data_IF_599515428850
#
_entry.id   IF_599515428850
#
_cell.length_a   1.000
_cell.length_b   1.000
_cell.length_c   1.000
_cell.angle_alpha   90.00
_cell.angle_beta   90.00
_cell.angle_gamma   90.00
#
_symmetry.space_group_name_H-M   'P 1'
#
loop_
_entity.id
_entity.type
_entity.pdbx_description
1 polymer ?
#
# COMPACT_ATOMS: atom_id res chain seq x y z
N UNK A 1 -1.14 -17.41 -3.30
CA UNK A 1 0.47 -16.76 -3.37
C UNK A 1 0.81 -16.08 -2.06
N UNK A 2 1.91 -16.81 -1.11
CA UNK A 2 1.70 -15.81 -0.13
C UNK A 2 3.31 -15.50 -0.26
N UNK A 3 3.34 -13.94 -0.51
CA UNK A 3 3.78 -13.05 -0.43
C UNK A 3 4.53 -12.49 1.31
N UNK A 4 5.68 -12.63 1.50
CA UNK A 4 6.73 -11.55 2.65
C UNK A 4 5.90 -10.55 2.58
N UNK A 5 5.40 -9.64 3.77
CA UNK A 5 5.21 -8.48 4.61
C UNK A 5 6.49 -7.65 4.11
N UNK A 6 5.98 -6.58 3.71
CA UNK A 6 6.50 -5.57 2.89
C UNK A 6 7.66 -4.51 4.41
N UNK A 7 8.35 -4.36 4.73
CA UNK A 7 9.51 -4.06 5.34
C UNK A 7 9.35 -2.80 5.56
N UNK A 8 9.12 -2.10 6.61
CA UNK A 8 9.43 -0.87 6.15
C UNK A 8 10.20 -0.11 7.61
N UNK A 9 11.51 0.09 7.78
CA UNK A 9 12.30 1.02 8.77
C UNK A 9 12.07 2.83 8.81
N UNK A 10 11.03 2.69 10.13
CA UNK A 10 10.60 4.16 10.21
C UNK A 10 12.47 5.21 9.79
N UNK A 11 11.85 6.34 9.24
CA UNK A 11 13.41 6.92 8.77
C UNK A 11 12.60 8.39 9.87
N UNK A 12 14.26 8.99 10.68
CA UNK A 12 13.82 10.13 11.14
C UNK A 12 12.84 11.33 10.39
N UNK A 13 13.20 11.74 9.36
CA UNK A 13 11.88 12.55 8.61
C UNK A 13 10.48 12.20 8.63
N UNK A 14 10.26 10.77 8.74
CA UNK A 14 8.60 10.57 8.63
C UNK A 14 8.08 10.66 10.20
N UNK A 15 8.93 10.83 11.10
CA UNK A 15 8.35 11.57 12.77
C UNK A 15 8.15 12.95 13.11
N UNK A 16 7.42 13.21 13.91
CA UNK A 16 7.27 14.71 14.04
C UNK A 16 8.27 15.61 15.34
N UNK A 17 8.02 16.26 16.32
CA UNK A 17 8.83 16.74 16.92
C UNK A 17 8.81 15.79 18.43
N UNK A 18 8.03 14.59 18.38
CA UNK A 18 7.48 14.24 19.99
C UNK A 18 8.28 12.63 19.33
N UNK A 19 8.70 11.99 18.28
CA UNK A 19 9.42 11.14 17.91
C UNK A 19 8.17 10.43 17.08
N UNK A 20 7.43 10.58 16.82
CA UNK A 20 6.05 9.72 16.36
C UNK A 20 5.87 10.13 15.22
N UNK A 21 5.60 8.98 14.59
CA UNK A 21 4.99 8.81 13.12
C UNK A 21 4.51 9.49 12.27
N UNK A 22 4.55 11.13 11.42
CA UNK A 22 2.81 11.45 11.51
C UNK A 22 1.94 10.76 10.31
N UNK A 23 0.92 10.84 10.25
CA UNK A 23 -0.07 9.86 10.02
C UNK A 23 0.15 9.69 8.06
N UNK A 24 0.04 10.87 7.96
CA UNK A 24 0.43 11.28 6.13
C UNK A 24 1.07 9.80 5.61
N UNK A 25 2.28 9.43 6.44
CA UNK A 25 3.29 8.16 5.98
C UNK A 25 2.92 7.16 5.82
N UNK A 26 1.58 6.80 6.40
CA UNK A 26 1.01 5.37 6.59
C UNK A 26 0.39 5.21 4.78
N UNK A 27 -0.04 6.14 4.81
CA UNK A 27 -0.65 6.29 3.07
C UNK A 27 0.76 6.07 1.79
N UNK A 28 1.98 6.81 2.59
CA UNK A 28 3.28 6.52 1.57
C UNK A 28 3.68 5.17 1.55
N UNK A 29 3.62 4.65 2.59
CA UNK A 29 3.88 3.13 3.02
C UNK A 29 2.70 2.34 2.39
N UNK A 30 1.70 2.38 2.57
CA UNK A 30 0.80 1.84 1.29
C UNK A 30 0.94 2.01 0.59
N UNK A 31 1.28 2.76 -0.54
CA UNK A 31 1.91 2.60 -1.77
C UNK A 31 2.91 1.94 -2.00
N UNK A 32 4.25 2.11 -1.34
CA UNK A 32 5.09 1.43 -1.10
C UNK A 32 5.04 -0.15 -1.33
N UNK A 33 4.38 -0.40 -0.33
CA UNK A 33 3.69 -2.24 -0.54
C UNK A 33 3.23 -2.83 -1.43
N UNK A 34 1.80 -1.37 -1.90
CA UNK A 34 1.60 -2.08 -3.26
C UNK A 34 2.50 -1.62 -4.87
N UNK A 35 3.45 -1.15 -4.44
CA UNK A 35 4.26 -1.37 -5.59
C UNK A 35 4.94 -2.62 -5.64
N UNK A 36 5.41 -3.29 -4.06
CA UNK A 36 5.96 -4.32 -4.02
C UNK A 36 4.99 -5.47 -4.25
N UNK A 37 3.98 -5.59 -4.39
CA UNK A 37 2.78 -6.34 -4.29
C UNK A 37 2.84 -6.39 -5.86
N UNK A 38 2.28 -5.64 -6.32
CA UNK A 38 2.58 -5.58 -7.74
C UNK A 38 3.70 -6.05 -8.52
N UNK A 39 4.78 -5.77 -8.24
CA UNK A 39 6.30 -6.13 -9.09
C UNK A 39 6.00 -7.55 -8.86
N UNK A 40 5.88 -8.29 -7.47
CA UNK A 40 5.65 -9.88 -7.07
C UNK A 40 4.78 -10.63 -7.80
N UNK A 41 3.45 -9.95 -8.28
CA UNK A 41 2.68 -10.73 -9.00
C UNK A 41 2.74 -10.57 -10.81
N UNK A 42 3.55 -9.89 -11.33
CA UNK A 42 3.82 -9.91 -12.33
C UNK A 42 2.83 -8.66 -12.83
N UNK A 43 2.52 -7.61 -12.27
CA UNK A 43 1.81 -6.46 -12.77
C UNK A 43 2.06 -5.23 -12.51
N UNK A 44 3.62 -5.02 -12.48
CA UNK A 44 4.19 -4.22 -12.11
C UNK A 44 3.67 -2.46 -13.06
N UNK A 45 3.80 -1.82 -12.23
CA UNK A 45 3.30 -0.42 -12.71
C UNK A 45 4.02 0.31 -13.86
N UNK A 46 5.49 -0.28 -13.92
CA UNK A 46 6.16 0.33 -15.29
C UNK A 46 5.33 -0.46 -16.55
N UNK A 47 4.85 -1.89 -16.36
CA UNK A 47 4.50 -2.76 -17.45
C UNK A 47 3.27 -2.48 -17.82
N UNK A 48 2.26 -1.89 -16.71
CA UNK A 48 1.02 -1.43 -17.02
C UNK A 48 1.06 0.01 -17.92
N UNK A 49 1.82 0.78 -17.43
CA UNK A 49 2.17 1.91 -17.92
C UNK A 49 2.67 1.60 -19.60
N UNK A 50 3.58 0.97 -19.62
CA UNK A 50 4.21 0.43 -21.09
C UNK A 50 3.10 0.03 -22.12
N UNK A 51 2.02 -0.31 -21.20
CA UNK A 51 1.21 -0.93 -22.00
C UNK A 51 -0.19 0.36 -22.32
N UNK A 52 -0.01 1.42 -21.87
CA UNK A 52 -1.04 2.43 -21.84
C UNK A 52 -1.74 2.67 -20.74
N UNK A 53 -1.85 1.64 -20.05
CA UNK A 53 -2.77 1.41 -18.71
C UNK A 53 -2.29 2.41 -17.70
N UNK A 54 -2.96 3.53 -17.06
CA UNK A 54 -2.80 3.81 -15.57
C UNK A 54 -3.75 3.32 -14.32
N UNK A 55 -3.59 3.42 -12.80
CA UNK A 55 -3.92 2.73 -11.90
C UNK A 55 -4.52 3.90 -11.02
N UNK A 56 -5.11 5.01 -11.10
CA UNK A 56 -5.45 5.78 -10.27
C UNK A 56 -5.84 4.97 -9.07
N UNK A 57 -5.58 6.18 -7.64
CA UNK A 57 -6.26 5.99 -6.61
C UNK A 57 -7.45 6.16 -6.47
N UNK A 58 -8.66 5.83 -6.17
CA UNK A 58 -9.61 6.42 -6.20
C UNK A 58 -10.33 6.22 -4.96
N UNK A 59 -9.42 5.48 -3.92
CA UNK A 59 -9.98 5.78 -2.54
C UNK A 59 -9.23 5.82 -1.43
N UNK A 60 -8.84 5.60 -0.78
CA UNK A 60 -7.92 5.64 0.44
C UNK A 60 -8.77 5.62 1.92
N UNK A 61 -8.45 4.51 2.82
CA UNK A 61 -8.85 4.68 3.99
C UNK A 61 -7.42 3.74 5.11
N UNK A 62 -7.35 4.41 6.55
CA UNK A 62 -6.36 3.92 7.19
C UNK A 62 -7.26 4.04 8.98
N UNK A 63 -7.05 3.08 9.75
CA UNK A 63 -7.37 3.08 10.95
C UNK A 63 -6.22 2.96 11.66
N UNK A 64 -5.84 3.99 12.22
CA UNK A 64 -4.54 3.74 13.50
C UNK A 64 -5.05 3.37 14.59
N UNK A 65 -4.33 2.52 15.07
CA UNK A 65 -4.60 1.85 16.13
C UNK A 65 -3.36 2.23 17.38
N UNK A 66 -1.86 2.01 17.04
CA UNK A 66 -0.93 2.44 17.74
C UNK A 66 0.51 3.08 17.49
N UNK A 67 0.75 4.33 18.51
CA UNK A 67 1.67 4.93 17.68
C UNK A 67 2.75 4.37 16.99
N UNK A 68 2.96 4.68 16.06
CA UNK A 68 4.82 4.44 14.89
C UNK A 68 5.55 5.15 15.49
N UNK A 69 6.71 4.48 16.31
CA UNK A 69 7.93 5.60 16.56
C UNK A 69 8.68 5.47 15.95
N UNK A 70 10.10 6.28 16.07
CA UNK A 70 10.89 6.12 15.17
C UNK A 70 12.05 5.00 15.59
N UNK A 71 12.67 4.83 14.62
CA UNK A 71 13.10 3.04 14.76
C UNK A 71 12.91 1.98 14.41
N UNK A 72 11.40 2.40 14.64
CA UNK A 72 10.52 1.18 14.33
C UNK A 72 10.48 0.27 12.96
N UNK A 73 10.41 -1.26 12.79
CA UNK A 73 10.01 -1.88 11.61
C UNK A 73 8.92 -2.12 11.71
N UNK A 74 8.15 -1.73 10.37
CA UNK A 74 6.90 -1.79 10.27
C UNK A 74 6.59 -3.11 9.50
N UNK A 75 5.98 -4.34 9.66
CA UNK A 75 5.46 -5.01 8.41
C UNK A 75 4.19 -4.75 7.67
N UNK A 76 4.44 -4.82 6.63
CA UNK A 76 3.05 -4.57 6.19
C UNK A 76 2.45 -5.87 4.92
N UNK A 77 1.99 -6.70 5.65
CA UNK A 77 0.78 -7.19 4.67
C UNK A 77 -0.02 -6.80 4.28
N UNK A 78 0.00 -7.33 2.73
CA UNK A 78 -0.62 -6.69 1.71
C UNK A 78 -1.34 -7.90 0.67
N UNK A 79 -3.00 -7.88 0.31
CA UNK A 79 -3.89 -8.67 0.40
C UNK A 79 -4.50 -8.07 -1.07
N UNK A 80 -5.09 -8.94 -1.96
CA UNK A 80 -6.35 -8.36 -2.41
C UNK A 80 -7.24 -8.80 -1.74
N UNK A 81 -8.80 -7.93 -1.65
CA UNK A 81 -9.63 -8.28 -0.76
C UNK A 81 -10.56 -8.27 -2.24
N UNK A 82 -10.64 -7.58 -3.19
CA UNK A 82 -11.78 -7.33 -3.98
C UNK A 82 -10.92 -7.52 -5.83
N UNK A 83 -11.19 -8.07 -7.06
CA UNK A 83 -10.47 -7.67 -8.36
C UNK A 83 -11.78 -7.92 -8.90
N UNK A 84 -11.97 -7.43 -10.07
CA UNK A 84 -12.79 -7.78 -11.23
C UNK A 84 -12.31 -7.22 -12.30
N UNK A 85 -10.93 -7.02 -12.18
CA UNK A 85 -10.37 -6.67 -13.76
C UNK A 85 -10.48 -4.95 -14.32
N UNK A 86 -11.61 -4.12 -13.56
CA UNK A 86 -11.89 -2.43 -13.83
C UNK A 86 -11.57 -2.18 -12.40
N UNK A 87 -11.95 -2.95 -11.42
CA UNK A 87 -11.74 -2.08 -10.30
C UNK A 87 -11.11 -3.21 -9.15
N UNK A 88 -9.71 -2.57 -8.40
CA UNK A 88 -9.21 -3.06 -7.09
C UNK A 88 -9.45 -2.76 -6.10
N UNK A 89 -9.92 -3.02 -4.38
CA UNK A 89 -9.50 -2.98 -3.34
C UNK A 89 -8.26 -3.69 -2.71
N UNK A 90 -7.24 -2.84 -2.19
CA UNK A 90 -6.10 -3.51 -1.63
C UNK A 90 -6.52 -3.81 -0.02
N UNK A 91 -5.79 -4.66 0.60
CA UNK A 91 -6.03 -4.48 2.33
C UNK A 91 -4.35 -4.45 2.59
N UNK A 92 -4.35 -3.48 3.76
CA UNK A 92 -3.12 -3.30 3.86
C UNK A 92 -3.14 -3.49 6.35
N UNK A 93 -2.26 -4.71 6.62
CA UNK A 93 -2.02 -4.67 7.82
C UNK A 93 -0.72 -4.30 8.12
N UNK A 94 -0.55 -3.74 9.01
CA UNK A 94 0.88 -3.01 9.51
C UNK A 94 0.76 -3.35 10.92
N UNK A 95 2.29 -4.24 11.26
CA UNK A 95 2.34 -4.41 12.67
C UNK A 95 3.80 -4.51 13.02
N UNK A 96 4.27 -4.10 14.20
CA UNK A 96 5.68 -4.43 15.03
C UNK A 96 6.24 -5.44 14.26
N UNK A 97 7.41 -4.99 14.00
CA UNK A 97 8.27 -6.64 13.96
C UNK A 97 8.70 -7.49 15.29
N UNK A 98 9.06 -6.70 15.96
CA UNK A 98 9.69 -6.75 16.75
C UNK A 98 8.55 -7.94 18.20
N UNK A 99 7.24 -6.98 18.02
CA UNK A 99 6.34 -7.36 19.17
C UNK A 99 4.95 -7.83 18.61
N UNK A 100 4.99 -7.73 16.95
CA UNK A 100 3.64 -8.05 16.54
C UNK A 100 2.59 -7.25 17.10
N UNK A 101 2.65 -6.25 17.35
CA UNK A 101 1.49 -5.33 17.45
C UNK A 101 1.33 -4.39 16.94
N UNK A 102 -0.17 -4.51 16.58
CA UNK A 102 -0.98 -4.17 15.19
C UNK A 102 -1.03 -2.39 15.67
N UNK A 103 -0.06 -1.75 14.97
CA UNK A 103 -0.31 -0.25 14.27
C UNK A 103 -1.33 0.70 13.30
N UNK A 104 -1.63 -0.42 12.56
CA UNK A 104 -2.70 0.17 11.87
C UNK A 104 -3.43 -0.79 10.80
N UNK A 105 -4.58 -0.33 10.30
CA UNK A 105 -5.18 -1.38 9.44
C UNK A 105 -5.92 -0.22 8.02
N UNK A 106 -5.44 -0.85 6.58
CA UNK A 106 -5.87 0.17 5.79
C UNK A 106 -6.39 -0.44 4.57
N UNK A 107 -6.69 0.11 3.70
CA UNK A 107 -7.71 -0.29 2.51
C UNK A 107 -6.97 1.27 1.23
N UNK A 108 -6.83 0.51 -0.12
CA UNK A 108 -7.28 1.79 -1.28
C UNK A 108 -7.95 1.04 -2.62
N UNK A 109 -8.21 1.94 -2.96
CA UNK A 109 -9.26 1.59 -4.04
C UNK A 109 -8.85 2.04 -5.16
N UNK A 110 -8.94 1.32 -6.67
CA UNK A 110 -8.20 1.68 -7.59
C UNK A 110 -8.93 1.22 -8.50
N UNK A 111 -8.92 1.57 -10.10
CA UNK A 111 -9.39 1.46 -10.96
C UNK A 111 -8.48 1.44 -12.23
N UNK A 112 -8.69 0.73 -13.30
CA UNK A 112 -8.00 0.73 -14.63
C UNK A 112 -8.37 1.42 -15.26
N UNK A 113 -7.55 2.38 -16.27
CA UNK A 113 -8.01 3.34 -17.15
C UNK A 113 -7.04 3.20 -18.53
N UNK A 114 -7.79 3.61 -19.90
CA UNK A 114 -6.72 3.59 -20.50
C UNK A 114 -5.80 5.01 -20.68
N UNK A 115 -5.08 5.67 -22.09
CA UNK A 115 -4.66 6.50 -22.34
C UNK A 115 -5.82 8.03 -22.38
N UNK A 116 -6.97 7.58 -22.62
CA UNK A 116 -8.49 8.58 -22.82
C UNK A 116 -8.34 8.60 -21.59
N UNK A 117 -8.51 7.84 -20.40
CA UNK A 117 -9.08 7.79 -19.08
C UNK A 117 -10.29 7.30 -19.18
N UNK A 118 -10.52 6.34 -19.98
CA UNK A 118 -11.53 5.04 -19.72
C UNK A 118 -11.33 3.88 -19.03
N UNK A 119 -12.35 3.26 -18.93
CA UNK A 119 -11.99 2.09 -17.87
C UNK A 119 -11.79 0.78 -18.96
N UNK A 120 -10.73 0.51 -18.16
CA UNK A 120 -9.87 -1.07 -19.12
C UNK A 120 -10.27 -2.15 -18.09
N UNK A 121 -10.96 -2.89 -18.56
CA UNK A 121 -10.88 -4.64 -17.91
C UNK A 121 -9.81 -5.27 -18.32
N UNK A 122 -9.12 -5.64 -17.34
CA UNK A 122 -7.37 -6.38 -17.31
C UNK A 122 -7.81 -7.82 -17.51
N UNK A 123 -9.15 -8.73 -17.21
CA UNK A 123 -9.69 -9.51 -17.33
C UNK A 123 -9.65 -10.48 -18.61
#
# INVERSE_FOLDING_TARGET
MNLKPYEHHVHYYETDKMGVVHHSNFIRWMEEARVYLMSEIGFSYKRLEDEGIISPVIGVECDYKVMVNFDDTVLIDVSEEFYNGIKMTIKYTMTDKSTGKLFAVGKSRHCFLNKEGRPVNLK
#
